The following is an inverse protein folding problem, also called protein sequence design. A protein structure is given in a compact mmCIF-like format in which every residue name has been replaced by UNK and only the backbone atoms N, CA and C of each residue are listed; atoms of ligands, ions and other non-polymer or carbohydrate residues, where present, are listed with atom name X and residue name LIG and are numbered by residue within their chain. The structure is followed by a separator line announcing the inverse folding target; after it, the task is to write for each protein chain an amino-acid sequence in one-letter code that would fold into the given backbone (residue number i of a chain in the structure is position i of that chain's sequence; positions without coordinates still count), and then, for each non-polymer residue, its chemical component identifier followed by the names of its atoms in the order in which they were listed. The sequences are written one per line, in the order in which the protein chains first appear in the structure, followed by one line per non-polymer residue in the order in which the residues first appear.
data_IF_081829660168
#
_entry.id   IF_081829660168
#
_cell.length_a   1.000
_cell.length_b   1.000
_cell.length_c   1.000
_cell.angle_alpha   90.00
_cell.angle_beta   90.00
_cell.angle_gamma   90.00
#
_symmetry.space_group_name_H-M   'P 1'
#
loop_
_entity.id
_entity.type
_entity.pdbx_description
1 polymer ?
#
# COMPACT_ATOMS: atom_id res chain seq x y z
N UNK A 1 2.20 -52.84 47.21
CA UNK A 1 3.16 -51.80 46.66
C UNK A 1 2.06 -51.55 45.24
N UNK A 2 1.37 -52.05 44.82
CA UNK A 2 0.63 -51.36 43.76
C UNK A 2 -0.40 -50.84 43.79
N UNK A 3 -0.31 -49.76 45.11
CA UNK A 3 -1.99 -49.32 45.15
C UNK A 3 -1.22 -48.08 44.87
N UNK A 4 -0.53 -47.50 45.10
CA UNK A 4 0.24 -46.07 45.07
C UNK A 4 0.71 -46.00 44.03
N UNK A 5 1.03 -46.37 43.08
CA UNK A 5 1.77 -46.07 41.53
C UNK A 5 0.03 -45.77 40.65
N UNK A 6 -0.95 -45.54 40.71
CA UNK A 6 -1.88 -44.56 40.16
C UNK A 6 -2.47 -44.07 40.71
N UNK A 7 -2.24 -42.65 41.51
CA UNK A 7 -2.71 -41.46 42.08
C UNK A 7 -1.69 -40.73 41.97
N UNK A 8 -0.16 -40.76 41.39
CA UNK A 8 0.79 -40.02 40.98
C UNK A 8 0.37 -39.93 39.35
N UNK A 9 -0.39 -40.22 38.85
CA UNK A 9 -0.41 -40.70 37.18
C UNK A 9 -1.76 -39.69 36.44
N UNK A 10 -2.69 -39.48 37.88
CA UNK A 10 -3.38 -38.65 37.44
C UNK A 10 -3.53 -36.97 37.90
N UNK A 11 -2.31 -37.19 38.71
CA UNK A 11 -2.09 -36.05 39.31
C UNK A 11 -1.29 -34.99 38.05
N UNK A 12 -0.40 -35.70 37.13
CA UNK A 12 0.31 -35.13 36.07
C UNK A 12 -0.83 -34.33 34.70
N UNK A 13 -1.69 -34.91 34.60
CA UNK A 13 -2.56 -34.59 33.77
C UNK A 13 -3.63 -32.62 33.81
N UNK A 14 -3.60 -32.47 35.30
CA UNK A 14 -4.31 -31.26 35.36
C UNK A 14 -3.69 -30.07 35.24
N UNK A 15 -2.05 -29.72 35.58
CA UNK A 15 -1.36 -28.90 35.37
C UNK A 15 -0.93 -27.84 34.04
N UNK A 16 -1.46 -28.48 32.85
CA UNK A 16 -1.56 -28.13 31.21
C UNK A 16 -2.41 -26.79 30.63
N UNK A 17 -3.35 -27.02 31.64
CA UNK A 17 -4.66 -26.23 30.97
C UNK A 17 -4.85 -24.55 31.51
N UNK A 18 -3.82 -24.58 31.87
CA UNK A 18 -3.75 -22.45 32.00
C UNK A 18 -2.46 -21.63 31.57
N UNK A 19 -2.02 -21.97 30.48
CA UNK A 19 -1.27 -20.64 29.82
C UNK A 19 -2.38 -19.96 28.87
N UNK A 20 -2.32 -18.89 29.39
CA UNK A 20 -2.33 -17.32 28.77
C UNK A 20 -3.11 -17.15 27.80
N UNK A 21 -4.27 -16.67 27.18
CA UNK A 21 -4.98 -16.17 26.57
C UNK A 21 -4.15 -14.67 26.88
N UNK A 22 -2.54 -14.39 26.20
CA UNK A 22 -2.05 -13.55 25.54
C UNK A 22 -2.43 -12.73 23.97
N UNK A 23 -3.09 -11.48 23.83
CA UNK A 23 -3.35 -11.38 22.83
C UNK A 23 -2.64 -11.24 21.51
N UNK A 24 -2.94 -12.80 21.31
CA UNK A 24 -1.68 -12.44 19.69
C UNK A 24 -2.84 -11.97 18.78
N UNK A 25 -2.21 -10.66 18.50
CA UNK A 25 -2.48 -10.00 16.84
C UNK A 25 -2.87 -11.07 16.46
N UNK A 26 -3.97 -11.08 15.34
CA UNK A 26 -3.75 -11.99 14.06
C UNK A 26 -2.99 -11.58 13.21
N UNK A 27 -1.71 -12.75 13.00
CA UNK A 27 -0.76 -12.71 12.35
C UNK A 27 -1.32 -13.19 10.75
N UNK A 28 -1.80 -11.89 9.94
CA UNK A 28 -2.14 -12.08 8.73
C UNK A 28 -1.55 -13.13 8.06
N UNK A 29 -1.79 -14.36 7.59
CA UNK A 29 -0.81 -15.13 6.83
C UNK A 29 -0.67 -14.62 5.22
N UNK A 30 0.56 -13.53 5.28
CA UNK A 30 0.72 -13.15 3.85
C UNK A 30 0.61 -14.30 3.44
N UNK A 31 0.43 -14.46 1.95
CA UNK A 31 0.50 -15.49 0.67
C UNK A 31 2.13 -15.41 0.51
N UNK A 32 2.80 -16.26 0.00
CA UNK A 32 4.15 -16.34 -0.47
C UNK A 32 4.81 -14.88 -1.31
N UNK A 33 3.77 -14.52 -2.32
CA UNK A 33 3.65 -13.34 -3.13
C UNK A 33 3.38 -12.16 -2.87
N UNK A 34 2.68 -11.78 -1.63
CA UNK A 34 2.17 -10.56 -0.74
C UNK A 34 3.61 -10.02 -0.30
N UNK A 35 3.38 -8.40 -0.36
CA UNK A 35 4.32 -7.30 0.12
C UNK A 35 3.68 -7.25 1.50
N UNK A 36 4.96 -7.74 2.89
CA UNK A 36 4.15 -7.22 4.21
C UNK A 36 3.66 -6.07 4.20
N UNK A 37 2.77 -5.69 5.53
CA UNK A 37 2.04 -4.25 5.64
C UNK A 37 1.37 -4.24 4.52
N UNK A 38 0.14 -2.82 4.88
CA UNK A 38 -0.58 -2.28 4.16
C UNK A 38 0.05 -0.94 3.17
N UNK A 39 -0.50 -0.74 1.96
CA UNK A 39 -0.06 -0.14 1.18
C UNK A 39 -0.34 1.45 1.98
N UNK A 40 -1.05 1.54 3.04
CA UNK A 40 -0.35 3.26 3.88
C UNK A 40 0.55 3.34 4.55
N UNK A 41 1.09 1.95 5.65
CA UNK A 41 2.00 1.99 5.73
C UNK A 41 3.08 1.49 5.09
N UNK A 42 3.51 1.29 4.05
CA UNK A 42 4.54 1.13 2.83
C UNK A 42 4.60 2.94 2.08
N UNK A 43 3.64 3.64 1.47
CA UNK A 43 3.52 5.10 1.27
C UNK A 43 4.27 5.18 2.74
N UNK A 44 3.80 5.69 3.54
CA UNK A 44 4.85 6.53 5.03
C UNK A 44 6.20 6.26 5.40
N UNK A 45 6.33 4.83 4.62
CA UNK A 45 7.97 4.65 5.03
C UNK A 45 8.71 5.04 3.94
N UNK A 46 7.96 5.11 2.98
CA UNK A 46 8.70 5.41 1.62
C UNK A 46 8.92 7.48 1.29
N UNK A 47 7.79 8.29 1.89
CA UNK A 47 7.65 9.53 2.55
C UNK A 47 8.86 9.36 3.66
N UNK A 48 8.77 8.67 4.56
CA UNK A 48 9.94 8.63 5.32
C UNK A 48 11.64 8.95 5.04
N UNK A 49 11.68 8.07 4.10
CA UNK A 49 12.71 7.79 3.52
C UNK A 49 13.02 8.85 2.13
N UNK A 50 12.13 9.17 1.78
CA UNK A 50 12.36 10.31 0.72
C UNK A 50 11.44 11.40 0.88
N UNK A 51 11.88 12.15 2.31
CA UNK A 51 10.90 13.96 2.31
C UNK A 51 11.32 14.48 1.40
N UNK A 52 9.69 15.23 1.48
CA UNK A 52 9.53 16.16 0.50
C UNK A 52 9.25 17.60 1.38
N UNK A 53 9.87 18.76 0.55
CA UNK A 53 10.14 19.84 1.24
C UNK A 53 8.45 20.87 1.58
N UNK A 54 7.53 19.85 1.21
CA UNK A 54 6.29 20.96 1.65
C UNK A 54 5.21 19.88 2.44
N UNK A 55 4.18 20.81 3.36
CA UNK A 55 3.47 19.81 4.10
C UNK A 55 2.55 18.77 3.16
N UNK A 56 2.17 17.84 3.31
CA UNK A 56 1.27 16.77 2.89
C UNK A 56 0.97 15.55 3.78
N UNK A 57 0.40 14.75 3.53
CA UNK A 57 -0.31 13.48 4.25
C UNK A 57 -0.69 12.29 3.49
N UNK A 58 -0.52 11.13 3.71
CA UNK A 58 -1.04 9.89 3.49
C UNK A 58 -2.37 9.84 3.64
N UNK A 59 -3.95 9.45 2.76
CA UNK A 59 -5.32 9.22 3.41
C UNK A 59 -4.61 8.06 2.70
N UNK A 60 -6.12 6.98 3.16
CA UNK A 60 -6.42 5.89 2.36
C UNK A 60 -7.57 5.83 1.38
N UNK A 61 -7.83 5.15 0.68
CA UNK A 61 -8.91 5.36 -0.50
C UNK A 61 -9.99 4.48 -0.03
N UNK A 62 -11.11 5.23 0.17
CA UNK A 62 -11.98 3.77 0.49
C UNK A 62 -12.74 3.38 -0.95
N UNK A 63 -12.43 2.22 -1.44
CA UNK A 63 -12.40 1.02 -2.63
C UNK A 63 -13.90 0.77 -2.90
N UNK A 64 -14.86 0.96 -1.10
CA UNK A 64 -16.52 0.64 -1.12
C UNK A 64 -17.22 1.61 -1.75
N UNK A 65 -16.82 2.65 -1.38
CA UNK A 65 -17.50 3.83 -1.86
C UNK A 65 -18.07 4.11 -3.64
N UNK A 66 -19.55 3.53 -3.53
CA UNK A 66 -20.05 3.74 -4.86
C UNK A 66 -20.83 5.10 -5.21
N UNK A 67 -20.47 6.06 -4.29
CA UNK A 67 -21.06 7.46 -4.60
C UNK A 67 -20.06 7.67 -5.50
N UNK A 68 -20.82 8.80 -6.17
CA UNK A 68 -20.06 9.68 -7.24
C UNK A 68 -18.57 10.46 -6.59
N UNK A 69 -18.71 10.99 -5.70
CA UNK A 69 -17.62 11.34 -4.83
C UNK A 69 -16.53 10.20 -4.88
N UNK A 70 -16.90 9.00 -4.27
CA UNK A 70 -15.96 8.21 -3.55
C UNK A 70 -15.33 7.68 -5.24
N UNK A 71 -16.06 7.59 -6.31
CA UNK A 71 -15.78 7.06 -7.94
C UNK A 71 -14.89 7.93 -8.25
N UNK A 72 -15.23 9.19 -7.79
CA UNK A 72 -14.41 10.39 -8.59
C UNK A 72 -13.02 10.33 -7.73
N UNK A 73 -12.82 10.00 -6.61
CA UNK A 73 -11.80 9.89 -5.63
C UNK A 73 -10.71 9.06 -6.16
N UNK A 74 -11.67 8.01 -6.23
CA UNK A 74 -10.64 6.54 -6.90
C UNK A 74 -10.32 6.67 -8.64
N UNK A 75 -10.69 7.55 -8.85
CA UNK A 75 -10.14 7.83 -10.37
C UNK A 75 -8.85 8.71 -10.20
N UNK A 76 -9.45 9.87 -9.86
CA UNK A 76 -8.48 11.09 -9.89
C UNK A 76 -7.12 10.77 -9.09
N UNK A 77 -7.30 9.82 -8.13
CA UNK A 77 -5.90 9.08 -7.21
C UNK A 77 -5.22 8.17 -7.94
N UNK A 78 -6.17 7.11 -8.77
CA UNK A 78 -5.43 5.82 -9.54
C UNK A 78 -5.28 5.98 -10.57
N UNK A 79 -6.13 6.99 -11.19
CA UNK A 79 -6.67 6.55 -12.52
C UNK A 79 -7.38 5.46 -13.07
N UNK A 80 -8.30 4.77 -12.61
CA UNK A 80 -8.91 3.89 -12.72
C UNK A 80 -9.98 3.90 -12.43
N UNK A 81 -11.08 3.74 -13.67
CA UNK A 81 -12.53 3.66 -13.61
C UNK A 81 -13.20 2.54 -12.59
N UNK A 82 -12.45 1.48 -12.37
CA UNK A 82 -12.98 0.69 -11.55
C UNK A 82 -11.95 0.01 -10.32
N UNK A 83 -12.20 0.44 -9.08
CA UNK A 83 -11.61 -0.17 -8.12
C UNK A 83 -11.79 -1.81 -7.74
N UNK A 84 -12.93 -2.57 -8.58
CA UNK A 84 -13.14 -3.75 -8.34
C UNK A 84 -11.62 -5.19 -8.74
N UNK A 85 -10.54 -3.98 -8.87
CA UNK A 85 -8.97 -4.80 -9.52
C UNK A 85 -8.03 -4.75 -8.19
N UNK A 86 -8.35 -4.16 -7.25
CA UNK A 86 -7.75 -3.76 -6.29
C UNK A 86 -8.45 -4.10 -4.71
N UNK A 87 -7.39 -4.41 -3.71
CA UNK A 87 -8.17 -4.67 -2.38
C UNK A 87 -7.33 -3.84 -1.09
N UNK A 88 -6.44 -2.30 -1.64
CA UNK A 88 -5.93 -1.42 -1.15
C UNK A 88 -5.75 -0.37 -2.10
N UNK A 89 -5.66 1.11 -1.54
CA UNK A 89 -5.29 2.07 -2.17
C UNK A 89 -4.59 3.39 -1.15
N UNK A 90 -3.92 3.75 -1.00
CA UNK A 90 -3.11 5.24 -0.47
C UNK A 90 -2.95 6.14 -1.80
N UNK A 91 -2.61 7.75 -0.72
CA UNK A 91 -2.41 8.42 -1.56
C UNK A 91 -1.67 9.20 -0.53
N UNK A 92 -0.26 9.56 -0.90
CA UNK A 92 0.45 11.12 -0.43
C UNK A 92 0.38 12.32 -1.44
N UNK A 93 -0.60 13.20 -1.23
CA UNK A 93 -0.75 14.72 -1.71
C UNK A 93 -0.31 15.76 -0.57
N UNK A 94 0.04 16.47 -1.06
CA UNK A 94 0.34 17.79 -0.63
C UNK A 94 -0.88 18.36 -0.12
N UNK A 95 -1.13 19.10 1.02
CA UNK A 95 -2.40 19.76 1.46
C UNK A 95 -2.56 20.84 0.83
N UNK A 96 -1.94 21.58 -0.37
CA UNK A 96 -2.31 22.98 -1.10
C UNK A 96 -2.48 21.86 -2.81
N UNK A 97 -4.08 22.76 -3.40
CA UNK A 97 -3.40 22.17 -4.62
C UNK A 97 -2.93 23.04 -6.12
N UNK A 98 -1.63 23.83 -5.17
CA UNK A 98 -1.13 24.42 -6.16
C UNK A 98 0.09 23.82 -6.63
N UNK A 99 0.13 22.66 -5.65
CA UNK A 99 1.62 21.91 -5.89
C UNK A 99 1.57 20.23 -6.57
N UNK A 100 2.26 20.29 -7.50
CA UNK A 100 2.03 19.27 -8.52
C UNK A 100 2.65 17.92 -8.27
N UNK A 101 1.63 17.36 -7.12
CA UNK A 101 2.73 15.74 -6.60
C UNK A 101 1.76 14.80 -5.84
N UNK A 102 1.90 14.04 -6.43
CA UNK A 102 1.28 13.12 -6.14
C UNK A 102 1.45 11.34 -5.91
N UNK A 103 1.49 10.46 -5.23
CA UNK A 103 2.26 9.47 -5.18
C UNK A 103 0.86 8.53 -4.41
N UNK A 104 0.66 7.59 -5.39
CA UNK A 104 -0.19 6.47 -5.23
C UNK A 104 0.24 5.58 -5.08
N UNK A 105 -0.44 4.53 -3.91
CA UNK A 105 0.31 2.91 -4.25
C UNK A 105 -1.36 2.29 -4.02
N UNK A 106 -1.59 1.08 -4.44
CA UNK A 106 -2.33 -0.11 -4.19
C UNK A 106 -2.10 -0.96 -4.20
N UNK A 107 -2.63 -1.72 -3.95
CA UNK A 107 -2.60 -3.57 -3.87
C UNK A 107 -3.69 -4.16 -4.92
N UNK A 108 -2.86 -4.90 -5.54
CA UNK A 108 -3.69 -5.34 -7.27
C UNK A 108 -4.40 -6.46 -6.16
N UNK A 109 -5.85 -6.53 -6.53
CA UNK A 109 -6.55 -7.97 -6.40
C UNK A 109 -5.95 -9.71 -6.50
N UNK A 110 -5.86 -10.80 -6.10
CA UNK A 110 -5.78 -11.98 -6.32
C UNK A 110 -6.16 -11.96 -7.80
N UNK A 111 -5.35 -12.95 -8.44
CA UNK A 111 -5.78 -13.20 -9.92
C UNK A 111 -5.56 -11.98 -11.19
N UNK A 112 -5.67 -10.68 -10.94
CA UNK A 112 -5.36 -10.04 -11.50
C UNK A 112 -3.83 -9.83 -11.87
N UNK A 113 -3.73 -9.27 -13.13
CA UNK A 113 -2.36 -8.84 -13.75
C UNK A 113 -1.99 -7.48 -13.73
N UNK A 114 -0.22 -7.45 -12.28
CA UNK A 114 0.40 -6.29 -11.82
C UNK A 114 0.18 -5.11 -12.81
N UNK A 115 1.01 -5.45 -14.16
CA UNK A 115 1.15 -5.11 -14.79
C UNK A 115 0.09 -4.12 -15.80
N UNK A 116 -0.77 -4.91 -16.23
CA UNK A 116 -2.04 -4.24 -16.55
C UNK A 116 -2.51 -3.30 -15.83
N UNK A 117 -2.75 -3.74 -14.41
CA UNK A 117 -3.16 -2.56 -13.50
C UNK A 117 -2.15 -1.45 -13.64
N UNK A 118 -0.67 -1.28 -13.79
CA UNK A 118 -0.05 -0.52 -14.01
C UNK A 118 -0.32 0.60 -14.92
N UNK A 119 -0.41 -0.31 -16.16
CA UNK A 119 -0.35 0.03 -17.68
C UNK A 119 -1.75 1.13 -17.55
N UNK A 120 -3.12 0.58 -16.97
CA UNK A 120 -4.27 1.41 -16.65
C UNK A 120 -4.29 2.68 -16.33
N UNK A 121 -3.72 2.14 -14.70
CA UNK A 121 -3.33 3.88 -13.90
C UNK A 121 -2.49 4.08 -14.40
N UNK A 122 -1.33 4.15 -15.58
CA UNK A 122 -0.83 5.12 -15.89
C UNK A 122 -1.47 5.49 -16.94
N UNK A 123 -2.02 5.23 -17.98
CA UNK A 123 -3.28 5.95 -18.99
C UNK A 123 -4.45 6.72 -18.54
N UNK A 124 -5.01 6.32 -17.28
CA UNK A 124 -6.14 6.76 -16.81
C UNK A 124 -6.06 7.84 -16.04
N UNK A 125 -4.46 7.92 -15.24
CA UNK A 125 -4.28 9.25 -14.77
C UNK A 125 -4.29 10.57 -15.38
N UNK A 126 -4.69 11.80 -14.87
CA UNK A 126 -4.91 13.57 -15.30
C UNK A 126 -3.39 13.67 -14.40
N UNK A 127 -2.52 14.24 -15.23
CA UNK A 127 -1.59 14.92 -14.54
C UNK A 127 -1.64 16.23 -14.41
N UNK A 128 -2.76 16.63 -15.05
CA UNK A 128 -3.08 17.89 -14.54
C UNK A 128 -4.52 17.99 -13.75
N UNK A 129 -4.91 17.16 -12.79
CA UNK A 129 -5.84 17.07 -11.74
C UNK A 129 -5.74 18.15 -10.57
N UNK A 130 -4.40 19.11 -10.31
CA UNK A 130 -4.56 20.20 -9.74
C UNK A 130 -4.52 21.69 -10.17
N UNK A 131 -4.81 22.67 -9.65
CA UNK A 131 -5.23 23.74 -10.05
C UNK A 131 -3.94 24.71 -10.72
N UNK A 132 -3.71 25.03 -12.30
CA UNK A 132 -2.84 26.03 -12.64
C UNK A 132 -1.75 25.42 -12.54
N UNK A 133 -1.19 24.15 -12.03
CA UNK A 133 -0.15 23.42 -12.31
C UNK A 133 -0.29 22.17 -12.77
N UNK A 134 0.76 21.05 -13.21
CA UNK A 134 0.95 19.57 -14.00
C UNK A 134 1.89 19.35 -13.60
N UNK A 135 2.10 18.23 -13.33
CA UNK A 135 3.40 17.22 -13.19
C UNK A 135 3.56 16.80 -14.82
N UNK A 136 4.97 17.26 -14.76
CA UNK A 136 5.77 16.71 -15.96
C UNK A 136 6.80 15.60 -16.18
N UNK A 137 6.82 14.87 -14.78
CA UNK A 137 7.51 13.51 -14.78
C UNK A 137 6.56 12.86 -13.75
N UNK A 138 6.60 11.77 -14.52
CA UNK A 138 5.23 10.67 -13.93
C UNK A 138 6.45 8.84 -14.53
N UNK A 139 6.28 8.14 -13.55
CA UNK A 139 6.28 6.91 -13.61
C UNK A 139 5.51 5.83 -12.58
N UNK A 140 5.69 4.85 -13.19
CA UNK A 140 4.45 3.41 -12.70
C UNK A 140 5.58 2.61 -12.59
N UNK A 141 5.74 1.68 -10.98
CA UNK A 141 6.39 0.51 -10.64
C UNK A 141 5.27 -0.22 -10.18
N UNK A 142 5.77 -1.78 -9.97
CA UNK A 142 5.28 -3.02 -9.00
C UNK A 142 6.27 -3.95 -8.80
N UNK A 143 5.89 -4.58 -7.91
CA UNK A 143 6.35 -5.34 -6.94
C UNK A 143 5.53 -6.40 -6.70
N UNK A 144 5.22 -7.30 -6.92
CA UNK A 144 4.37 -8.80 -6.45
C UNK A 144 2.95 -8.39 -6.60
N UNK A 145 2.40 -7.82 -5.72
CA UNK A 145 1.42 -7.22 -5.66
C UNK A 145 1.13 -5.87 -5.55
N UNK A 146 2.03 -5.28 -5.25
CA UNK A 146 1.45 -3.51 -4.76
C UNK A 146 2.04 -3.01 -6.24
N UNK A 147 1.45 -2.12 -6.36
CA UNK A 147 1.73 -1.03 -7.79
C UNK A 147 2.01 0.66 -7.12
N UNK A 148 2.95 1.37 -7.46
CA UNK A 148 2.87 2.35 -7.25
C UNK A 148 3.27 3.00 -8.58
N UNK A 149 2.02 5.22 -8.42
CA UNK A 149 2.60 5.32 -9.26
C UNK A 149 2.98 7.30 -8.57
N UNK A 150 3.41 7.80 -9.26
CA UNK A 150 4.22 8.68 -8.58
C UNK A 150 4.45 9.42 -10.23
N UNK A 151 3.88 10.74 -9.75
CA UNK A 151 3.56 11.75 -10.62
C UNK A 151 3.86 13.23 -10.31
N UNK A 152 4.56 14.24 -10.45
CA UNK A 152 4.83 15.29 -9.88
C UNK A 152 5.42 16.41 -10.70
N UNK A 153 5.85 17.89 -10.29
CA UNK A 153 6.86 19.04 -11.34
C UNK A 153 8.01 19.00 -10.73
N UNK A 154 9.03 18.43 -11.81
CA UNK A 154 10.24 18.47 -11.63
C UNK A 154 11.11 20.24 -10.94
N UNK A 155 10.20 21.13 -11.18
CA UNK A 155 10.62 22.58 -10.18
C UNK A 155 10.81 22.54 -9.14
N UNK A 156 10.29 20.92 -8.33
CA UNK A 156 10.62 20.80 -6.67
C UNK A 156 12.11 20.42 -6.21
N UNK A 157 12.89 20.22 -7.95
CA UNK A 157 14.02 19.24 -7.30
C UNK A 157 13.44 17.84 -7.22
N UNK A 158 12.91 17.06 -7.40
CA UNK A 158 12.31 15.70 -7.27
C UNK A 158 12.06 15.48 -8.57
N UNK A 159 12.51 14.17 -8.50
CA UNK A 159 11.89 13.45 -9.82
C UNK A 159 11.45 12.34 -9.42
N UNK A 160 10.87 11.36 -10.38
CA UNK A 160 9.96 10.14 -10.46
C UNK A 160 10.60 8.74 -9.79
N UNK A 161 11.91 9.26 -10.72
CA UNK A 161 13.29 8.26 -10.56
C UNK A 161 13.36 7.69 -9.41
N UNK A 162 13.33 9.22 -8.31
CA UNK A 162 13.88 8.96 -6.75
C UNK A 162 12.85 8.10 -5.69
N UNK A 163 11.82 8.10 -6.30
CA UNK A 163 11.04 7.74 -5.74
C UNK A 163 10.20 6.42 -5.99
N UNK A 164 10.61 5.87 -7.17
CA UNK A 164 11.13 4.20 -7.78
C UNK A 164 12.29 3.63 -6.96
N UNK A 165 13.35 4.39 -6.78
CA UNK A 165 14.68 3.69 -6.14
C UNK A 165 14.61 3.85 -4.52
N UNK A 166 13.46 4.31 -3.94
CA UNK A 166 12.98 4.29 -2.93
C UNK A 166 11.97 3.28 -2.49
N UNK A 167 11.31 2.66 -4.19
CA UNK A 167 9.91 2.08 -3.27
C UNK A 167 11.14 0.44 -3.64
N UNK A 168 11.65 0.73 -4.55
CA UNK A 168 13.32 -0.64 -4.35
C UNK A 168 13.59 -0.77 -3.13
N UNK A 169 13.56 0.07 -1.81
CA UNK A 169 14.37 -0.20 -0.67
C UNK A 169 13.37 -0.83 0.13
N UNK A 170 12.00 -0.15 -0.15
CA UNK A 170 10.99 -0.59 1.07
C UNK A 170 10.35 -1.42 0.71
N UNK A 171 9.83 -1.63 -0.19
CA UNK A 171 8.56 -2.72 -0.71
C UNK A 171 9.69 -4.03 -1.38
N UNK A 172 10.48 -3.55 -2.44
CA UNK A 172 11.34 -4.89 -2.73
C UNK A 172 11.80 -3.94 -4.55
N UNK A 173 12.30 -5.22 -5.23
CA UNK A 173 13.32 -4.82 -6.73
C UNK A 173 11.92 -4.72 -7.12
N UNK A 174 11.83 -3.68 -8.43
CA UNK A 174 11.02 -3.12 -9.54
C UNK A 174 10.98 -4.51 -10.23
N UNK A 175 9.62 -5.09 -10.34
CA UNK A 175 9.62 -5.83 -11.44
C UNK A 175 9.23 -5.04 -13.18
N UNK A 176 8.90 -4.03 -13.25
CA UNK A 176 8.89 -3.64 -13.61
C UNK A 176 8.96 -1.79 -13.65
N UNK A 177 9.60 -0.94 -14.62
CA UNK A 177 8.85 0.57 -14.51
C UNK A 177 8.42 1.00 -15.90
N UNK A 178 7.32 1.42 -15.98
CA UNK A 178 7.00 2.29 -17.19
C UNK A 178 6.57 3.73 -17.11
#
# INVERSE_FOLDING_TARGET
MKKYLSVILAAALALSLLSGCAGSKPTETTSPDQVEGTVEELLNEIVAQQPVEFDGGVETIDLTDTSEEGQWAIKSSTGLDNAGVLTEAAVFEPMIGSIAFSMVMVRVAPGEDIKSVAEAMKSGINPRKWVCVEADDMLVTGYRDVVMLIMLDTSYDLTAQSFVDTFGKVVGEPEFVI
#
